data_IF_008541573994
#
_entry.id   IF_008541573994
#
_cell.length_a   1.000
_cell.length_b   1.000
_cell.length_c   1.000
_cell.angle_alpha   90.00
_cell.angle_beta   90.00
_cell.angle_gamma   90.00
#
_symmetry.space_group_name_H-M   'P 1'
#
loop_
_entity.id
_entity.type
_entity.pdbx_description
1 polymer ?
#
# COMPACT_ATOMS: atom_id res chain seq x y z
N UNK A 1 5.25 18.97 3.34
CA UNK A 1 4.19 18.88 4.12
C UNK A 1 2.73 19.17 4.27
N UNK A 2 1.89 18.21 4.08
CA UNK A 2 0.40 19.09 3.28
C UNK A 2 -0.59 18.82 4.73
N UNK A 3 -0.63 19.54 5.56
CA UNK A 3 -1.62 19.51 6.94
C UNK A 3 -2.83 19.19 6.73
N UNK A 4 -3.55 18.89 7.37
CA UNK A 4 -5.25 18.50 7.57
C UNK A 4 -5.54 19.44 8.32
N UNK A 5 -7.16 19.71 8.16
CA UNK A 5 -7.80 20.41 8.97
C UNK A 5 -9.38 19.61 8.97
N UNK A 6 -9.75 18.72 9.73
CA UNK A 6 -11.47 18.80 10.17
C UNK A 6 -11.41 19.17 11.02
N UNK A 7 -12.75 20.26 11.01
CA UNK A 7 -13.76 20.57 12.38
C UNK A 7 -14.78 19.55 12.47
N UNK A 8 -14.84 18.62 13.33
CA UNK A 8 -16.40 17.80 14.01
C UNK A 8 -16.42 16.35 13.11
N UNK A 9 -15.38 16.04 12.35
CA UNK A 9 -15.29 14.90 11.62
C UNK A 9 -13.95 14.25 11.76
N UNK A 10 -13.81 12.92 11.79
CA UNK A 10 -12.56 12.74 11.56
C UNK A 10 -12.07 12.93 10.04
N UNK A 11 -10.65 13.26 10.47
CA UNK A 11 -10.05 13.78 9.29
C UNK A 11 -9.96 12.68 7.99
N UNK A 12 -10.43 13.39 6.92
CA UNK A 12 -10.59 12.74 6.03
C UNK A 12 -9.03 11.69 5.40
N UNK A 13 -10.37 10.15 5.22
CA UNK A 13 -9.30 9.06 5.23
C UNK A 13 -8.57 8.99 3.90
N UNK A 14 -8.66 10.02 2.42
CA UNK A 14 -7.90 10.34 1.09
C UNK A 14 -7.35 11.40 0.91
N UNK A 15 -6.37 11.69 0.14
CA UNK A 15 -6.32 13.48 0.05
C UNK A 15 -5.09 13.09 -1.93
N UNK A 16 -5.24 13.83 -2.82
CA UNK A 16 -4.60 13.81 -3.97
C UNK A 16 -3.21 14.54 -4.12
N UNK A 17 -2.71 13.78 -4.46
CA UNK A 17 -1.23 15.01 -4.97
C UNK A 17 -0.91 14.98 -6.07
N UNK A 18 -0.52 15.91 -7.22
CA UNK A 18 -0.28 15.80 -8.04
C UNK A 18 1.58 15.96 -8.47
N UNK A 19 2.14 15.28 -8.79
CA UNK A 19 3.55 15.36 -8.93
C UNK A 19 3.70 15.54 -10.55
N UNK A 20 3.99 16.74 -11.24
CA UNK A 20 3.68 17.01 -12.77
C UNK A 20 5.24 17.86 -13.30
N UNK A 21 6.07 17.96 -12.26
CA UNK A 21 6.71 19.21 -13.17
C UNK A 21 8.31 18.45 -13.64
N UNK A 22 8.97 17.61 -13.15
CA UNK A 22 9.94 17.15 -13.49
C UNK A 22 10.22 15.10 -13.75
N UNK A 23 11.08 15.01 -14.13
CA UNK A 23 11.49 13.59 -14.39
C UNK A 23 12.39 13.03 -13.26
N UNK A 24 11.76 12.27 -12.29
CA UNK A 24 12.30 12.27 -11.14
C UNK A 24 12.34 10.88 -10.52
N UNK A 25 13.00 10.30 -9.35
CA UNK A 25 13.01 9.14 -9.13
C UNK A 25 12.62 9.08 -7.14
N UNK A 26 11.97 8.92 -6.81
CA UNK A 26 12.02 8.28 -5.06
C UNK A 26 13.15 7.61 -5.18
N UNK A 27 13.86 7.57 -3.88
CA UNK A 27 14.76 7.03 -3.63
C UNK A 27 14.42 6.26 -2.45
N UNK A 28 14.07 6.53 -1.59
CA UNK A 28 13.41 6.06 -0.03
C UNK A 28 12.33 7.28 0.39
N UNK A 29 11.89 7.00 1.09
CA UNK A 29 10.55 7.51 1.89
C UNK A 29 10.73 7.51 3.47
N UNK A 30 10.05 8.55 4.06
CA UNK A 30 10.13 8.55 5.38
C UNK A 30 8.35 8.95 5.84
N UNK A 31 8.09 7.86 6.60
CA UNK A 31 6.63 7.54 7.48
C UNK A 31 6.84 8.57 8.65
N UNK A 32 5.79 9.68 8.57
CA UNK A 32 5.21 10.75 9.40
C UNK A 32 4.73 10.59 10.56
N UNK A 33 4.37 9.90 11.39
CA UNK A 33 3.27 9.74 12.20
C UNK A 33 2.86 11.05 13.16
N UNK A 34 2.01 11.73 13.08
CA UNK A 34 1.31 12.75 14.46
C UNK A 34 1.51 12.04 15.36
N UNK A 35 2.48 12.53 16.48
CA UNK A 35 2.80 11.65 17.93
C UNK A 35 1.26 11.92 19.03
N UNK A 36 0.16 12.81 18.20
CA UNK A 36 -1.00 13.16 18.94
C UNK A 36 -1.78 11.72 18.60
N UNK A 37 -1.85 11.51 17.17
CA UNK A 37 -2.58 10.56 16.65
C UNK A 37 -1.83 9.19 16.11
N UNK A 38 -0.77 8.40 17.16
CA UNK A 38 -0.17 7.59 16.59
C UNK A 38 -0.73 6.14 17.05
N UNK A 39 -2.18 6.73 18.09
CA UNK A 39 -3.23 5.86 18.55
C UNK A 39 -4.14 6.04 17.67
N UNK A 40 -4.36 6.14 16.63
CA UNK A 40 -5.85 6.30 15.34
C UNK A 40 -4.99 5.52 13.80
N UNK A 41 -3.81 6.37 13.74
CA UNK A 41 -2.82 6.05 12.27
C UNK A 41 -3.09 4.11 12.46
N UNK A 42 -3.50 3.60 11.79
CA UNK A 42 -3.47 2.04 11.48
C UNK A 42 -2.65 1.34 10.10
N UNK A 43 -2.88 2.59 9.04
CA UNK A 43 -1.62 2.15 7.58
C UNK A 43 -2.68 3.53 6.41
N UNK A 44 -0.88 3.45 6.26
CA UNK A 44 -0.87 4.49 5.25
C UNK A 44 -0.98 3.74 3.65
N UNK A 45 -1.51 4.29 2.72
CA UNK A 45 -1.48 3.51 1.34
C UNK A 45 -0.84 4.52 0.47
N UNK A 46 -0.27 4.73 -0.15
CA UNK A 46 -0.18 5.53 -1.50
C UNK A 46 -0.60 4.65 -2.47
N UNK A 47 -1.30 5.47 -3.47
CA UNK A 47 -2.12 4.85 -4.70
C UNK A 47 -1.37 5.80 -5.67
N UNK A 48 -0.95 5.21 -7.29
CA UNK A 48 -0.48 5.64 -8.44
C UNK A 48 -1.98 6.00 -9.25
N UNK A 49 -2.74 6.87 -9.34
CA UNK A 49 -3.89 7.34 -10.52
C UNK A 49 -3.63 6.91 -11.99
N UNK A 50 -4.49 5.77 -12.62
CA UNK A 50 -4.92 6.42 -13.81
C UNK A 50 -4.18 7.59 -14.66
N UNK A 51 -3.85 7.39 -16.05
CA UNK A 51 -3.42 7.99 -16.79
C UNK A 51 -4.99 8.52 -17.46
N UNK A 52 -6.55 8.18 -17.16
CA UNK A 52 -7.28 8.66 -17.52
C UNK A 52 -7.47 9.49 -16.01
N UNK A 53 -7.20 9.51 -15.11
CA UNK A 53 -7.48 10.37 -13.74
C UNK A 53 -7.19 11.82 -14.20
N UNK A 54 -7.93 12.82 -13.94
CA UNK A 54 -8.31 14.26 -14.15
C UNK A 54 -8.81 14.61 -13.19
N UNK A 55 -7.38 15.32 -12.20
CA UNK A 55 -7.96 16.54 -11.24
C UNK A 55 -8.20 17.44 -11.63
N UNK A 56 -9.96 17.95 -10.78
CA UNK A 56 -10.35 19.37 -10.75
C UNK A 56 -10.30 19.70 -9.86
N UNK A 57 -9.58 20.41 -9.30
CA UNK A 57 -9.48 21.56 -8.21
C UNK A 57 -10.83 22.01 -7.74
N UNK A 58 -11.92 22.12 -8.61
CA UNK A 58 -13.36 22.34 -7.56
C UNK A 58 -13.91 21.92 -7.18
N UNK A 59 -14.23 20.43 -6.57
CA UNK A 59 -14.83 19.33 -6.05
C UNK A 59 -14.32 18.64 -5.23
N UNK A 60 -13.09 18.68 -4.43
CA UNK A 60 -13.06 17.30 -3.61
C UNK A 60 -13.44 18.02 -2.40
N UNK A 61 -14.79 17.28 -1.50
CA UNK A 61 -14.56 17.81 -0.17
C UNK A 61 -13.70 16.52 0.51
N UNK A 62 -12.89 17.14 1.55
CA UNK A 62 -12.34 16.60 2.58
C UNK A 62 -13.27 15.34 3.41
N UNK A 63 -13.87 14.42 2.45
CA UNK A 63 -15.05 13.45 2.79
C UNK A 63 -14.39 11.84 3.08
N UNK A 64 -15.49 11.03 3.49
CA UNK A 64 -15.28 9.87 4.04
C UNK A 64 -14.84 8.68 3.08
N UNK A 65 -14.71 7.61 3.33
CA UNK A 65 -14.51 6.63 2.39
C UNK A 65 -15.22 5.48 1.56
N UNK A 66 -16.66 6.64 2.19
CA UNK A 66 -17.83 5.41 1.75
C UNK A 66 -18.50 5.55 0.39
N UNK A 67 -18.05 6.81 0.02
CA UNK A 67 -19.33 7.90 -1.43
C UNK A 67 -18.74 8.16 -2.35
N UNK A 68 -17.08 8.14 -2.89
CA UNK A 68 -16.42 8.51 -3.61
C UNK A 68 -15.91 7.53 -4.68
N UNK A 69 -17.28 6.78 -5.26
CA UNK A 69 -16.82 5.72 -6.42
C UNK A 69 -16.36 5.90 -7.87
N UNK A 70 -16.33 7.35 -8.23
CA UNK A 70 -16.18 7.38 -9.56
C UNK A 70 -14.85 7.36 -9.93
N UNK A 71 -13.86 8.43 -9.08
CA UNK A 71 -12.41 8.90 -9.32
C UNK A 71 -11.57 8.20 -8.41
N UNK A 72 -12.00 7.94 -7.09
CA UNK A 72 -10.84 7.03 -6.45
C UNK A 72 -11.01 5.61 -6.90
N UNK A 73 -11.79 5.08 -7.88
CA UNK A 73 -11.83 3.66 -8.46
C UNK A 73 -10.35 4.07 -9.21
N UNK A 74 -10.58 5.09 -10.08
CA UNK A 74 -9.14 5.74 -10.90
C UNK A 74 -7.31 5.14 -10.57
N UNK A 75 -7.66 5.27 -9.07
CA UNK A 75 -6.26 5.37 -8.40
C UNK A 75 -6.19 4.01 -7.37
N UNK A 76 -7.20 3.68 -6.59
CA UNK A 76 -7.44 2.70 -5.64
C UNK A 76 -6.88 0.73 -6.19
N UNK A 77 -6.37 0.99 -7.24
CA UNK A 77 -6.31 -0.52 -7.85
C UNK A 77 -4.37 -0.21 -7.82
N UNK A 78 -3.86 0.84 -8.00
CA UNK A 78 -2.66 0.80 -8.05
C UNK A 78 -1.48 1.13 -6.58
N UNK A 79 -0.87 0.41 -5.98
CA UNK A 79 -0.20 0.45 -5.05
C UNK A 79 0.94 1.04 -5.04
N UNK A 80 1.50 2.37 -4.99
CA UNK A 80 2.92 2.73 -4.81
C UNK A 80 3.62 2.74 -3.77
N UNK A 81 3.13 2.43 -2.80
CA UNK A 81 3.76 1.94 -1.38
C UNK A 81 2.82 2.56 -0.44
N UNK A 82 3.35 1.65 0.83
CA UNK A 82 2.25 1.48 2.10
C UNK A 82 3.06 1.27 3.49
N UNK A 83 2.47 1.79 4.44
CA UNK A 83 2.99 1.48 5.79
C UNK A 83 1.83 0.69 7.15
N UNK A 84 1.89 0.43 7.31
CA UNK A 84 0.86 -0.05 8.46
C UNK A 84 1.92 -0.69 10.03
N UNK A 85 1.38 -0.34 11.05
CA UNK A 85 1.42 -0.36 12.49
C UNK A 85 2.44 -1.34 12.62
N UNK A 86 3.71 -0.93 13.04
CA UNK A 86 4.87 -1.79 13.64
C UNK A 86 5.91 -1.78 12.81
N UNK A 87 5.70 -1.52 11.70
CA UNK A 87 6.37 -1.51 10.59
C UNK A 87 7.37 -0.26 10.48
N UNK A 88 8.25 -0.16 10.00
CA UNK A 88 9.75 0.82 9.76
C UNK A 88 8.93 2.03 9.26
N UNK A 89 9.73 2.92 9.96
CA UNK A 89 9.35 4.47 9.81
C UNK A 89 10.26 4.68 8.30
N UNK A 90 11.26 4.26 8.08
CA UNK A 90 12.51 4.35 6.66
C UNK A 90 12.43 3.59 6.14
N UNK A 91 12.18 3.31 4.82
CA UNK A 91 12.39 2.49 3.66
C UNK A 91 13.31 3.36 3.05
N UNK A 92 14.76 2.51 2.54
CA UNK A 92 15.52 2.58 1.27
C UNK A 92 15.10 1.64 0.33
N UNK A 93 14.95 2.44 -0.88
CA UNK A 93 14.92 1.61 -1.46
C UNK A 93 16.31 1.08 -2.11
N UNK A 94 15.86 -0.60 -3.38
CA UNK A 94 17.62 -0.86 -3.75
C UNK A 94 18.60 0.21 -4.33
N UNK A 95 19.78 0.20 -4.30
CA UNK A 95 20.79 1.16 -4.59
C UNK A 95 20.42 1.41 -6.28
N UNK A 96 20.06 0.10 -7.12
CA UNK A 96 19.91 0.49 -8.24
C UNK A 96 18.39 0.59 -8.98
N UNK A 97 18.04 1.09 -8.53
CA UNK A 97 16.06 0.55 -8.46
C UNK A 97 15.52 1.88 -7.70
N UNK A 98 14.94 2.67 -8.21
CA UNK A 98 13.80 3.97 -7.88
C UNK A 98 12.66 4.15 -8.44
N UNK A 99 11.88 4.12 -7.97
CA UNK A 99 10.06 4.14 -8.04
C UNK A 99 9.78 5.29 -9.14
N UNK A 100 9.22 5.34 -10.32
CA UNK A 100 9.40 6.82 -11.30
C UNK A 100 8.43 7.58 -10.58
N UNK A 101 8.44 8.97 -10.74
CA UNK A 101 7.41 9.98 -10.70
C UNK A 101 7.55 10.89 -11.67
N UNK A 102 6.30 11.76 -11.78
CA UNK A 102 6.76 12.70 -12.86
C UNK A 102 6.17 12.09 -14.19
N UNK A 103 6.94 12.99 -15.10
CA UNK A 103 6.77 12.69 -16.77
C UNK A 103 6.97 11.13 -16.83
N UNK A 104 8.30 11.18 -16.20
CA UNK A 104 8.60 9.25 -16.40
C UNK A 104 7.75 8.33 -15.61
N UNK A 105 6.71 8.59 -14.98
CA UNK A 105 5.92 7.56 -14.02
C UNK A 105 4.44 7.24 -15.31
N UNK A 106 4.67 6.05 -14.99
CA UNK A 106 2.66 5.81 -15.75
C UNK A 106 1.48 6.50 -14.82
N UNK A 107 1.92 7.06 -13.88
CA UNK A 107 0.96 7.77 -12.79
C UNK A 107 1.27 9.40 -12.91
N UNK A 108 0.37 9.73 -12.90
CA UNK A 108 0.44 11.11 -12.97
C UNK A 108 0.54 11.90 -11.46
N UNK A 109 -0.83 11.25 -11.21
CA UNK A 109 -1.63 11.92 -9.73
C UNK A 109 -1.19 10.39 -8.80
N UNK A 110 -1.18 10.82 -7.63
CA UNK A 110 -1.25 9.87 -6.52
C UNK A 110 -2.12 10.17 -5.10
N UNK A 111 -2.57 9.17 -4.81
CA UNK A 111 -4.07 9.31 -3.55
C UNK A 111 -3.04 8.88 -2.23
N UNK A 112 -2.90 9.62 -1.25
CA UNK A 112 -3.15 8.86 -0.28
C UNK A 112 -3.73 8.39 0.83
N UNK A 113 -3.88 7.50 0.88
CA UNK A 113 -5.31 6.74 1.78
C UNK A 113 -4.65 6.37 3.06
N UNK A 114 -5.49 7.04 4.28
CA UNK A 114 -5.22 6.48 5.73
C UNK A 114 -6.41 6.28 6.18
N UNK A 115 -6.06 5.13 6.95
CA UNK A 115 -6.86 4.20 7.39
C UNK A 115 -6.75 4.19 9.28
N UNK A 116 -7.78 4.96 9.64
CA UNK A 116 -7.99 5.25 11.30
C UNK A 116 -8.53 4.01 11.70
N UNK A 117 -8.25 3.33 13.18
CA UNK A 117 -8.58 2.75 14.01
C UNK A 117 -9.05 3.52 15.43
N UNK A 118 -10.07 4.10 14.82
CA UNK A 118 -10.85 4.70 15.56
C UNK A 118 -12.10 3.96 16.73
N UNK A 119 -11.14 3.12 17.89
CA UNK A 119 -12.45 2.08 18.49
C UNK A 119 -12.95 2.90 19.41
N UNK A 120 -12.29 4.15 19.89
CA UNK A 120 -12.51 4.78 21.05
C UNK A 120 -13.40 5.78 20.74
N UNK A 121 -13.70 5.85 19.46
CA UNK A 121 -14.57 7.24 18.81
C UNK A 121 -14.40 8.10 19.32
N UNK A 122 -13.16 9.16 19.35
CA UNK A 122 -12.54 10.28 19.80
C UNK A 122 -13.31 10.90 18.68
N UNK A 123 -13.40 12.11 18.73
CA UNK A 123 -13.78 13.32 17.69
C UNK A 123 -13.13 14.65 18.04
N UNK A 124 -12.84 15.86 16.91
CA UNK A 124 -12.15 17.04 17.17
C UNK A 124 -10.61 16.90 16.82
N UNK A 125 -9.82 15.99 16.16
CA UNK A 125 -8.48 15.53 16.58
C UNK A 125 -8.18 15.95 14.74
N UNK A 126 -6.93 16.01 15.20
CA UNK A 126 -6.40 16.63 13.73
C UNK A 126 -5.03 16.40 13.55
N UNK A 127 -4.73 15.42 12.50
CA UNK A 127 -4.05 14.89 11.92
C UNK A 127 -2.88 15.31 11.32
N UNK A 128 -1.45 15.33 11.09
CA UNK A 128 -0.49 15.71 10.11
C UNK A 128 0.40 14.34 10.17
N UNK A 129 -0.39 13.09 9.73
CA UNK A 129 1.06 11.87 9.19
C UNK A 129 0.47 11.81 7.48
N UNK A 130 1.42 11.15 7.46
CA UNK A 130 1.67 10.87 5.85
C UNK A 130 3.34 10.53 5.72
N UNK A 131 3.39 10.57 4.56
CA UNK A 131 4.78 10.34 3.85
C UNK A 131 5.47 11.33 3.11
N UNK A 132 7.11 11.49 3.21
CA UNK A 132 8.09 12.20 2.86
C UNK A 132 8.63 11.76 1.47
N UNK A 133 8.78 11.41 0.49
CA UNK A 133 9.57 11.24 0.00
C UNK A 133 10.82 12.00 -0.12
N UNK A 134 12.18 11.21 -0.64
CA UNK A 134 13.24 11.88 -0.80
C UNK A 134 13.27 11.77 -2.41
N UNK A 135 13.38 13.09 -3.32
CA UNK A 135 13.45 13.22 -4.51
C UNK A 135 15.12 12.83 -4.92
N UNK A 136 15.23 12.38 -6.61
CA UNK A 136 16.79 12.50 -6.84
C UNK A 136 15.80 12.62 -8.67
N UNK A 137 17.26 13.44 -9.30
CA UNK A 137 17.23 13.60 -10.56
C UNK A 137 17.83 12.63 -11.55
N UNK A 138 18.64 11.92 -10.57
CA UNK A 138 19.21 11.11 -11.19
C UNK A 138 18.51 9.88 -11.47
N UNK A 139 18.39 9.62 -12.78
CA UNK A 139 17.71 7.73 -12.82
C UNK A 139 18.76 6.63 -12.46
N UNK A 140 17.94 5.87 -11.98
CA UNK A 140 18.22 4.71 -11.45
C UNK A 140 18.72 3.84 -12.63
N UNK A 141 19.00 2.48 -12.83
CA UNK A 141 19.07 1.52 -13.53
C UNK A 141 18.14 1.15 -13.91
N UNK A 142 17.09 0.89 -12.88
CA UNK A 142 15.77 0.24 -13.05
C UNK A 142 14.64 0.77 -12.42
N UNK A 143 13.18 0.51 -12.75
CA UNK A 143 11.96 1.61 -12.43
C UNK A 143 11.84 0.41 -10.72
N UNK A 144 11.13 0.77 -10.31
CA UNK A 144 10.49 0.01 -8.84
C UNK A 144 9.25 -0.30 -9.02
N UNK A 145 8.87 -1.36 -9.01
CA UNK A 145 7.80 -1.56 -9.09
C UNK A 145 7.11 -2.73 -8.03
N UNK A 146 5.81 -2.68 -7.55
CA UNK A 146 5.31 -3.66 -6.41
C UNK A 146 4.41 -4.77 -7.18
N UNK A 147 5.01 -5.82 -6.45
CA UNK A 147 3.94 -7.11 -6.74
C UNK A 147 3.07 -7.08 -5.68
N UNK A 148 2.07 -7.39 -6.06
CA UNK A 148 0.78 -7.81 -4.89
C UNK A 148 0.19 -8.95 -4.81
N UNK A 149 0.04 -9.84 -3.58
CA UNK A 149 -0.32 -11.07 -3.88
C UNK A 149 -0.87 -11.47 -2.65
N UNK A 150 -2.01 -12.55 -2.59
CA UNK A 150 -3.05 -12.70 -1.40
C UNK A 150 -4.33 -13.40 -1.97
N UNK A 151 -5.46 -13.05 -1.42
CA UNK A 151 -6.61 -13.44 -1.89
C UNK A 151 -7.46 -11.92 -2.30
N UNK A 152 -8.38 -11.73 -3.28
CA UNK A 152 -9.02 -11.15 -3.54
C UNK A 152 -10.62 -11.44 -2.83
N UNK A 153 -10.73 -9.90 -2.10
CA UNK A 153 -12.03 -9.66 -1.55
C UNK A 153 -13.57 -9.87 -2.22
N UNK A 154 -13.83 -10.64 -2.40
CA UNK A 154 -15.56 -11.11 -3.13
C UNK A 154 -16.18 -10.31 -2.32
N UNK A 155 -17.81 -10.47 -3.42
CA UNK A 155 -18.60 -9.92 -2.69
C UNK A 155 -19.49 -10.11 -1.77
N UNK A 156 -18.71 -11.83 -1.27
CA UNK A 156 -19.13 -12.11 -0.34
C UNK A 156 -18.16 -12.26 1.02
N UNK A 157 -16.87 -11.70 0.81
CA UNK A 157 -15.86 -11.20 1.35
C UNK A 157 -14.84 -13.17 1.51
N UNK A 158 -13.69 -13.09 2.62
CA UNK A 158 -13.94 -14.34 3.37
C UNK A 158 -14.72 -14.56 4.51
N UNK A 159 -15.09 -16.17 4.07
CA UNK A 159 -16.00 -16.39 5.27
C UNK A 159 -15.22 -17.38 6.14
N UNK A 160 -14.77 -17.42 7.22
CA UNK A 160 -14.13 -18.23 8.45
C UNK A 160 -14.97 -18.44 9.42
N UNK A 161 -15.40 -19.61 9.22
CA UNK A 161 -16.22 -20.20 10.37
C UNK A 161 -16.06 -19.89 11.70
N UNK A 162 -16.76 -19.47 12.63
CA UNK A 162 -16.94 -19.38 13.90
C UNK A 162 -16.12 -20.39 14.78
N UNK A 163 -15.24 -19.83 15.55
CA UNK A 163 -14.78 -21.45 16.91
C UNK A 163 -13.87 -22.28 15.41
N UNK A 164 -13.59 -22.55 14.87
CA UNK A 164 -12.55 -22.68 14.59
C UNK A 164 -11.03 -22.36 14.88
N UNK A 165 -10.13 -23.36 15.19
CA UNK A 165 -8.74 -22.86 16.20
C UNK A 165 -8.05 -22.34 14.97
N UNK A 166 -7.38 -23.00 13.65
CA UNK A 166 -6.74 -22.84 12.50
C UNK A 166 -8.05 -23.00 11.01
N UNK A 167 -7.74 -21.99 10.61
CA UNK A 167 -8.45 -22.21 8.79
C UNK A 167 -6.98 -21.61 7.76
N UNK A 168 -7.41 -22.38 7.29
CA UNK A 168 -6.28 -22.00 5.94
C UNK A 168 -7.02 -21.25 4.87
N UNK A 169 -6.43 -20.37 4.21
CA UNK A 169 -6.71 -19.49 3.06
C UNK A 169 -5.72 -20.01 2.14
N UNK A 170 -5.68 -20.90 1.29
CA UNK A 170 -4.60 -20.74 0.00
C UNK A 170 -5.49 -20.22 -1.03
N UNK A 171 -4.40 -18.64 -2.10
CA UNK A 171 -4.65 -18.67 -3.10
C UNK A 171 -3.41 -18.94 -4.10
N UNK A 172 -3.75 -18.71 -5.29
CA UNK A 172 -3.09 -19.51 -6.11
C UNK A 172 -3.41 -18.19 -7.48
N UNK A 173 -2.47 -17.70 -8.01
CA UNK A 173 -2.03 -16.63 -8.70
C UNK A 173 -1.47 -17.12 -9.89
N UNK A 174 -2.16 -17.58 -11.13
CA UNK A 174 -1.02 -18.25 -12.23
C UNK A 174 -0.50 -17.30 -13.17
N UNK A 175 -0.35 -15.95 -12.94
CA UNK A 175 0.07 -15.01 -13.23
C UNK A 175 0.77 -13.69 -12.59
N UNK A 176 1.20 -12.98 -12.84
CA UNK A 176 1.14 -11.76 -11.95
C UNK A 176 -0.06 -10.78 -11.84
N UNK A 177 -0.83 -10.77 -10.62
CA UNK A 177 -2.14 -10.09 -10.65
C UNK A 177 -2.92 -10.09 -9.04
N UNK A 178 -3.17 -8.73 -8.86
CA UNK A 178 -3.01 -8.69 -7.81
C UNK A 178 -4.42 -9.12 -6.94
N UNK A 179 -3.37 -9.79 -5.14
CA UNK A 179 -4.14 -10.13 -4.61
C UNK A 179 -4.39 -9.90 -3.15
N UNK A 180 -5.32 -9.33 -2.38
CA UNK A 180 -4.90 -9.07 -0.92
C UNK A 180 -6.25 -9.54 0.00
N UNK A 181 -5.80 -10.27 0.97
CA UNK A 181 -6.31 -10.31 2.54
C UNK A 181 -5.27 -10.00 3.25
N UNK A 182 -5.27 -9.48 4.77
CA UNK A 182 -4.48 -10.17 6.03
C UNK A 182 -5.32 -9.94 7.18
N UNK A 183 -5.35 -11.08 7.02
CA UNK A 183 -6.58 -11.64 8.77
C UNK A 183 -5.63 -13.12 8.84
N UNK A 184 -4.87 -13.06 9.45
CA UNK A 184 -4.07 -14.33 10.51
C UNK A 184 -3.41 -14.37 11.13
N UNK A 185 -2.72 -15.45 12.07
CA UNK A 185 -1.77 -15.90 12.55
C UNK A 185 -0.55 -16.07 12.17
N UNK A 186 -0.70 -16.61 10.81
CA UNK A 186 0.59 -16.72 9.73
C UNK A 186 0.49 -16.63 8.65
N UNK A 187 1.36 -15.90 7.84
CA UNK A 187 1.47 -15.68 6.32
C UNK A 187 2.65 -16.04 6.04
N UNK A 188 2.16 -16.41 4.47
CA UNK A 188 3.27 -16.71 3.77
C UNK A 188 3.20 -16.85 2.01
N UNK A 189 4.04 -16.39 0.97
CA UNK A 189 3.98 -16.38 -0.21
C UNK A 189 5.07 -17.18 -0.86
N UNK A 190 4.60 -17.89 -1.40
CA UNK A 190 6.27 -19.13 -2.50
C UNK A 190 6.15 -18.68 -4.68
N UNK A 191 6.89 -18.84 -4.35
CA UNK A 191 7.22 -19.00 -5.51
C UNK A 191 7.57 -19.99 -6.43
N UNK A 192 6.21 -20.23 -7.47
CA UNK A 192 6.33 -21.77 -8.22
C UNK A 192 6.49 -21.93 -9.60
N UNK A 193 7.73 -22.99 -9.54
CA UNK A 193 8.30 -22.86 -11.41
C UNK A 193 8.38 -24.48 -11.45
N UNK A 194 7.66 -24.65 -12.49
CA UNK A 194 7.22 -25.88 -13.29
C UNK A 194 6.72 -26.86 -12.57
N UNK A 195 5.37 -26.06 -11.50
CA UNK A 195 4.49 -26.64 -10.64
C UNK A 195 5.30 -27.30 -9.31
N UNK A 196 6.83 -27.22 -8.95
CA UNK A 196 7.85 -26.77 -7.85
C UNK A 196 7.62 -25.77 -7.25
N UNK A 197 7.48 -25.93 -5.89
CA UNK A 197 7.79 -24.54 -4.66
C UNK A 197 9.46 -24.05 -5.05
N UNK A 198 10.05 -22.78 -5.30
CA UNK A 198 11.25 -22.87 -5.47
C UNK A 198 11.71 -22.03 -4.08
N UNK A 199 11.26 -21.31 -4.19
CA UNK A 199 11.63 -19.81 -2.42
C UNK A 199 9.89 -19.59 -1.98
N UNK A 200 10.77 -18.52 -0.85
CA UNK A 200 9.67 -18.35 -0.12
C UNK A 200 10.03 -16.86 -0.41
N UNK A 201 8.61 -15.87 -1.08
CA UNK A 201 8.88 -14.17 -1.11
C UNK A 201 8.57 -13.88 0.01
N UNK A 202 7.83 -14.32 1.10
CA UNK A 202 7.40 -13.73 2.51
C UNK A 202 7.05 -15.17 3.21
N UNK A 203 7.23 -15.46 4.21
CA UNK A 203 6.70 -16.50 5.21
C UNK A 203 6.84 -15.59 6.75
N UNK A 204 5.67 -15.88 7.58
CA UNK A 204 6.14 -14.95 8.39
C UNK A 204 5.12 -16.51 9.19
N UNK A 205 5.80 -17.51 10.26
CA UNK A 205 4.52 -18.72 10.91
C UNK A 205 4.13 -17.97 12.21
N UNK A 206 4.11 -16.57 12.45
CA UNK A 206 3.80 -15.88 13.65
C UNK A 206 3.63 -14.52 13.19
N UNK A 207 2.30 -13.75 12.81
CA UNK A 207 2.00 -13.18 11.98
C UNK A 207 1.29 -12.31 13.66
N UNK A 208 1.41 -11.23 13.71
CA UNK A 208 0.53 -10.28 14.09
C UNK A 208 -0.02 -9.02 13.05
N UNK A 209 -1.22 -8.60 13.55
CA UNK A 209 -1.95 -7.44 12.84
C UNK A 209 -1.56 -6.34 13.20
N UNK A 210 -1.32 -6.59 14.30
CA UNK A 210 -0.61 -5.13 14.96
C UNK A 210 0.42 -4.78 14.47
N UNK A 211 1.18 -5.68 13.67
CA UNK A 211 2.79 -5.37 13.28
C UNK A 211 2.88 -6.40 12.18
N UNK A 212 2.97 -5.08 11.41
CA UNK A 212 2.87 -5.65 9.63
C UNK A 212 4.10 -5.05 9.60
N UNK A 213 5.60 -5.87 8.94
CA UNK A 213 6.62 -5.35 8.53
C UNK A 213 7.09 -5.92 7.49
N UNK A 214 7.46 -4.54 6.85
CA UNK A 214 8.61 -5.00 5.26
C UNK A 214 9.61 -6.35 5.40
N UNK A 215 9.58 -7.15 4.91
CA UNK A 215 10.53 -8.11 4.69
C UNK A 215 11.58 -7.65 3.61
N UNK A 216 12.71 -7.53 4.11
CA UNK A 216 13.59 -7.36 3.05
C UNK A 216 14.20 -8.98 2.62
N UNK A 217 14.04 -9.32 1.39
CA UNK A 217 14.81 -10.77 0.66
C UNK A 217 16.23 -10.89 1.06
N UNK A 218 17.05 -11.52 1.67
CA UNK A 218 18.29 -11.83 1.83
C UNK A 218 18.87 -11.70 0.34
N UNK A 219 17.89 -12.52 -0.34
CA UNK A 219 18.84 -13.07 -1.40
C UNK A 219 17.80 -12.00 -3.00
N UNK A 220 18.15 -11.28 -4.23
CA UNK A 220 17.55 -11.52 -5.15
C UNK A 220 16.82 -12.25 -5.89
N UNK A 221 15.30 -13.05 -6.20
CA UNK A 221 14.94 -13.56 -6.52
C UNK A 221 14.55 -13.30 -8.38
N UNK A 222 14.84 -13.79 -9.17
CA UNK A 222 14.55 -13.62 -10.84
C UNK A 222 12.89 -14.15 -11.18
N UNK A 223 12.14 -13.13 -11.59
CA UNK A 223 10.62 -13.54 -11.69
C UNK A 223 10.60 -14.20 -13.71
N UNK A 224 9.82 -15.06 -13.98
CA UNK A 224 10.11 -15.19 -14.94
C UNK A 224 8.36 -15.00 -15.40
N UNK A 225 8.05 -15.12 -17.27
CA UNK A 225 7.02 -15.28 -17.17
C UNK A 225 5.71 -16.33 -17.01
N UNK A 226 6.80 -17.38 -16.61
CA UNK A 226 6.18 -19.21 -17.03
C UNK A 226 6.09 -19.02 -14.83
N UNK A 227 6.00 -18.10 -14.35
CA UNK A 227 6.12 -18.33 -12.45
C UNK A 227 4.78 -18.14 -12.59
N UNK A 228 4.67 -18.80 -10.98
CA UNK A 228 3.42 -18.75 -10.73
C UNK A 228 3.43 -18.73 -8.84
N UNK A 229 2.26 -18.22 -8.35
CA UNK A 229 2.58 -18.35 -7.22
C UNK A 229 1.53 -18.74 -6.19
N UNK A 230 1.69 -18.83 -4.51
CA UNK A 230 0.87 -19.51 -3.79
C UNK A 230 0.74 -18.67 -3.17
N UNK A 231 0.12 -18.44 -2.25
CA UNK A 231 -0.03 -17.72 -0.78
C UNK A 231 -1.08 -17.80 0.06
#
# INVERSE_FOLDING_TARGET
>A
MIPFRSYGQPPPDEKFIELDYFELRVNNYKILIDDENSDLVHHLLLHGCNSSFIFNDNNLPDEVCDDIVDQSELCATNIATGWAIGGDHILEFPEKAGYPVGVSSPNRYFMIQTHYDNSKQTSNRRDNSGIRFYLDNKLRQHDLGYLRLGTVSTLFGLIIPPKVENFIVDSYCPKIFDCIFILGVSLWAKLIRNKTAVEYLFNAESYNFNYQFENRLTKRIQLYPVDEFAT
#
